data_IF_935467663617
#
_entry.id   IF_935467663617
#
_cell.length_a   1.000
_cell.length_b   1.000
_cell.length_c   1.000
_cell.angle_alpha   90.00
_cell.angle_beta   90.00
_cell.angle_gamma   90.00
#
_symmetry.space_group_name_H-M   'P 1'
#
loop_
_entity.id
_entity.type
_entity.pdbx_description
1 polymer ?
#
# COMPACT_ATOMS: atom_id res chain seq x y z
N UNK A 1 -5.49 7.27 -20.87
CA UNK A 1 -6.87 6.39 -21.29
C UNK A 1 -7.67 7.76 -22.38
N UNK A 2 -8.14 6.42 -23.29
CA UNK A 2 -8.94 7.67 -24.40
C UNK A 2 -10.42 7.00 -24.04
N UNK A 3 -10.79 9.02 -23.54
CA UNK A 3 -11.66 9.19 -23.55
C UNK A 3 -13.18 8.18 -22.62
N UNK A 4 -14.06 8.14 -22.52
CA UNK A 4 -14.90 7.54 -21.47
C UNK A 4 -14.60 5.89 -21.25
N UNK A 5 -15.08 5.44 -22.72
CA UNK A 5 -14.63 3.96 -22.28
C UNK A 5 -13.52 3.72 -22.13
N UNK A 6 -12.44 4.20 -23.05
CA UNK A 6 -11.17 3.63 -22.57
C UNK A 6 -10.98 3.93 -20.77
N UNK A 7 -11.01 4.89 -20.09
CA UNK A 7 -11.33 5.32 -18.50
C UNK A 7 -11.84 3.92 -18.27
N UNK A 8 -13.26 3.53 -18.21
CA UNK A 8 -13.65 2.72 -17.91
C UNK A 8 -13.43 1.40 -17.91
N UNK A 9 -12.80 0.78 -19.15
CA UNK A 9 -11.96 0.15 -19.05
C UNK A 9 -10.45 -0.56 -17.96
N UNK A 10 -10.13 0.80 -17.76
CA UNK A 10 -9.22 1.23 -16.32
C UNK A 10 -9.77 0.99 -14.82
N UNK A 11 -10.84 1.07 -14.88
CA UNK A 11 -11.79 1.35 -13.78
C UNK A 11 -11.19 0.32 -12.76
N UNK A 12 -11.18 -1.03 -12.75
CA UNK A 12 -10.80 -2.32 -12.04
C UNK A 12 -9.22 -2.16 -11.43
N UNK A 13 -8.48 -1.77 -12.62
CA UNK A 13 -6.94 -1.56 -11.84
C UNK A 13 -7.20 -0.12 -10.97
N UNK A 14 -7.58 0.96 -11.60
CA UNK A 14 -7.63 2.29 -10.52
C UNK A 14 -8.29 1.66 -9.21
N UNK A 15 -8.98 0.93 -8.98
CA UNK A 15 -9.74 0.55 -8.11
C UNK A 15 -8.94 0.15 -7.28
N UNK A 16 -8.08 -1.10 -7.39
CA UNK A 16 -6.76 -1.97 -6.89
C UNK A 16 -5.57 -0.30 -6.29
N UNK A 17 -5.15 0.07 -7.49
CA UNK A 17 -4.62 1.52 -7.00
C UNK A 17 -5.47 2.19 -5.63
N UNK A 18 -6.10 2.93 -6.44
CA UNK A 18 -6.58 3.10 -4.42
C UNK A 18 -6.73 2.60 -3.82
N UNK A 19 -6.92 1.05 -3.61
CA UNK A 19 -6.79 0.34 -2.17
C UNK A 19 -5.24 0.65 -1.50
N UNK A 20 -4.01 0.49 -2.79
CA UNK A 20 -3.42 0.52 -2.67
C UNK A 20 -2.55 1.65 -2.46
N UNK A 21 -3.13 2.97 -2.20
CA UNK A 21 -2.58 4.06 -2.12
C UNK A 21 -1.33 4.52 -3.19
N UNK A 22 -1.65 4.52 -4.17
CA UNK A 22 -0.20 4.08 -5.36
C UNK A 22 -0.43 5.64 -6.08
N UNK A 23 0.05 6.56 -6.21
CA UNK A 23 0.33 7.46 -6.54
C UNK A 23 1.00 7.32 -8.29
N UNK A 24 -0.67 7.74 -8.19
CA UNK A 24 -1.11 7.52 -10.40
C UNK A 24 -1.44 9.15 -11.23
N UNK A 25 -0.48 9.08 -11.95
CA UNK A 25 -1.20 10.29 -12.58
C UNK A 25 -2.39 9.94 -14.07
N UNK A 26 -3.41 10.05 -13.65
CA UNK A 26 -4.42 9.17 -14.95
C UNK A 26 -4.81 10.20 -15.77
N UNK A 27 -4.02 10.24 -17.06
CA UNK A 27 -4.14 11.09 -18.04
C UNK A 27 -5.58 10.59 -19.20
N UNK A 28 -6.32 11.68 -19.14
CA UNK A 28 -8.01 10.61 -19.92
C UNK A 28 -8.16 11.88 -21.23
N UNK A 29 -7.84 11.26 -22.30
CA UNK A 29 -7.99 12.45 -23.45
C UNK A 29 -9.69 12.11 -23.47
N UNK A 30 -9.78 13.58 -23.98
CA UNK A 30 -11.20 14.17 -24.48
C UNK A 30 -11.54 14.57 -25.71
N UNK A 31 -12.82 15.02 -25.87
CA UNK A 31 -12.93 15.64 -26.96
C UNK A 31 -12.54 17.03 -27.07
N UNK A 32 -12.14 17.24 -28.49
CA UNK A 32 -11.88 19.11 -28.83
C UNK A 32 -13.03 19.85 -27.66
N UNK A 33 -12.70 20.80 -27.03
CA UNK A 33 -13.63 21.57 -26.21
C UNK A 33 -14.15 22.24 -27.02
N UNK A 34 -14.38 22.93 -28.41
CA UNK A 34 -15.52 22.87 -29.34
C UNK A 34 -16.59 21.65 -29.78
N UNK A 35 -15.87 20.85 -29.89
CA UNK A 35 -16.66 19.74 -30.55
C UNK A 35 -17.64 18.81 -29.28
N UNK A 36 -17.53 19.00 -28.10
CA UNK A 36 -18.06 18.03 -27.05
C UNK A 36 -19.43 19.08 -27.05
N UNK A 37 -20.24 19.96 -27.94
CA UNK A 37 -21.35 19.84 -27.92
C UNK A 37 -22.35 19.02 -28.45
N UNK A 38 -21.30 18.23 -29.46
CA UNK A 38 -22.03 17.99 -30.77
C UNK A 38 -22.44 16.35 -30.17
N UNK A 39 -22.49 16.39 -29.03
CA UNK A 39 -22.99 14.30 -28.66
C UNK A 39 -21.97 13.30 -29.22
N UNK A 40 -20.66 13.41 -30.01
CA UNK A 40 -20.08 12.17 -30.79
C UNK A 40 -20.34 11.29 -29.60
N UNK A 41 -19.61 10.27 -30.99
CA UNK A 41 -20.47 8.48 -30.21
C UNK A 41 -19.36 8.21 -29.13
N UNK A 42 -18.81 8.49 -29.14
CA UNK A 42 -17.76 8.17 -27.85
C UNK A 42 -17.84 9.49 -26.76
N UNK A 43 -18.79 10.45 -26.61
CA UNK A 43 -18.78 10.90 -25.75
C UNK A 43 -19.52 10.48 -24.55
N UNK A 44 -19.12 10.88 -23.24
CA UNK A 44 -19.11 10.55 -21.59
C UNK A 44 -18.70 11.35 -20.85
N UNK A 45 -19.37 11.00 -19.41
CA UNK A 45 -19.35 11.67 -18.51
C UNK A 45 -17.87 11.04 -17.80
N UNK A 46 -16.85 11.33 -18.29
CA UNK A 46 -15.49 11.14 -17.81
C UNK A 46 -15.21 11.44 -16.66
N UNK A 47 -15.84 12.18 -15.89
CA UNK A 47 -15.65 12.97 -14.50
C UNK A 47 -16.60 12.46 -13.70
N UNK A 48 -17.58 11.92 -13.73
CA UNK A 48 -18.63 11.25 -12.98
C UNK A 48 -17.19 9.00 -13.32
N UNK A 49 -17.09 8.63 -14.51
CA UNK A 49 -16.40 7.83 -14.23
C UNK A 49 -15.19 7.97 -13.13
N UNK A 50 -14.76 9.05 -13.14
CA UNK A 50 -13.20 9.15 -12.60
C UNK A 50 -13.59 9.37 -11.01
N UNK A 51 -14.29 10.04 -10.58
CA UNK A 51 -14.59 10.83 -9.18
C UNK A 51 -14.53 9.38 -8.27
N UNK A 52 -14.89 8.48 -8.59
CA UNK A 52 -14.81 7.27 -7.36
C UNK A 52 -13.79 6.86 -7.03
N UNK A 53 -12.64 6.88 -8.04
CA UNK A 53 -11.22 6.46 -7.90
C UNK A 53 -10.15 7.55 -8.14
N UNK A 54 -10.60 8.38 -7.94
CA UNK A 54 -10.05 9.96 -7.78
C UNK A 54 -9.57 10.71 -7.04
N UNK A 55 -8.69 10.93 -6.07
CA UNK A 55 -8.67 11.51 -5.09
C UNK A 55 -8.20 13.19 -5.54
N UNK A 56 -7.90 13.47 -6.79
CA UNK A 56 -7.78 14.39 -7.27
C UNK A 56 -8.29 14.69 -8.73
N UNK A 57 -9.33 15.35 -9.38
CA UNK A 57 -9.68 15.49 -10.45
C UNK A 57 -9.89 17.10 -11.21
N UNK A 58 -9.56 16.81 -12.34
CA UNK A 58 -9.86 18.27 -12.82
C UNK A 58 -9.11 17.80 -14.78
N UNK A 59 -10.05 19.23 -15.03
CA UNK A 59 -10.49 18.83 -16.82
C UNK A 59 -9.55 20.60 -17.28
N UNK A 60 -8.82 20.10 -18.02
CA UNK A 60 -7.68 21.25 -18.55
C UNK A 60 -8.67 21.91 -19.49
N UNK A 61 -8.51 23.54 -19.08
CA UNK A 61 -9.59 23.83 -20.16
C UNK A 61 -8.59 24.96 -21.49
N UNK A 62 -7.73 24.94 -21.45
CA UNK A 62 -6.57 25.65 -22.28
C UNK A 62 -5.15 25.06 -22.46
N UNK A 63 -4.44 25.28 -23.47
CA UNK A 63 -3.24 24.32 -23.81
C UNK A 63 -2.27 25.63 -23.35
N UNK A 64 -2.73 26.90 -22.72
CA UNK A 64 -1.88 27.83 -21.57
C UNK A 64 -1.64 27.39 -20.65
N UNK A 65 -2.50 26.27 -19.85
CA UNK A 65 -2.59 26.18 -18.22
C UNK A 65 -1.95 24.47 -18.51
N UNK A 66 -2.19 23.73 -19.33
CA UNK A 66 -1.76 22.22 -19.33
C UNK A 66 -0.66 21.95 -18.44
N UNK A 67 0.67 22.40 -19.06
CA UNK A 67 1.77 22.19 -18.36
C UNK A 67 1.49 22.05 -17.08
N UNK A 68 0.81 23.66 -16.00
CA UNK A 68 0.53 23.55 -14.92
C UNK A 68 -0.27 22.68 -14.23
N UNK A 69 -1.12 22.39 -15.17
CA UNK A 69 -2.31 21.14 -14.78
C UNK A 69 -1.43 20.18 -14.77
N UNK A 70 -0.81 19.53 -15.67
CA UNK A 70 -0.07 18.32 -15.47
C UNK A 70 0.84 18.66 -14.09
N UNK A 71 1.51 19.35 -13.81
CA UNK A 71 2.71 19.23 -12.62
C UNK A 71 1.32 19.53 -10.97
N UNK A 72 0.14 19.70 -11.15
CA UNK A 72 -0.80 19.82 -9.88
C UNK A 72 -1.16 18.34 -10.06
N UNK A 73 -1.65 17.80 -11.03
CA UNK A 73 -1.90 16.59 -11.12
C UNK A 73 -0.13 15.50 -10.45
N UNK A 74 0.72 15.74 -11.00
CA UNK A 74 1.62 14.78 -9.50
C UNK A 74 2.28 15.40 -8.46
N UNK A 75 1.95 16.48 -8.44
CA UNK A 75 1.99 16.83 -7.21
C UNK A 75 0.35 16.51 -5.88
N UNK A 76 -0.04 16.32 -6.88
CA UNK A 76 -1.30 15.90 -6.04
C UNK A 76 -1.55 14.00 -5.89
N UNK A 77 -0.75 13.41 -6.92
CA UNK A 77 -0.71 12.09 -6.84
C UNK A 77 0.36 11.45 -6.22
N UNK A 78 1.29 12.49 -5.82
CA UNK A 78 2.40 11.77 -4.78
C UNK A 78 2.04 12.68 -3.07
N UNK A 79 0.69 13.07 -2.88
CA UNK A 79 0.11 13.71 -1.80
C UNK A 79 0.31 12.51 -0.76
N UNK A 80 0.81 12.51 0.52
CA UNK A 80 0.51 11.39 1.19
C UNK A 80 -0.66 11.18 1.68
N UNK A 81 -1.23 9.59 1.41
CA UNK A 81 -0.27 8.22 1.45
C UNK A 81 -0.28 7.75 0.25
N UNK A 82 -0.01 9.24 -0.66
CA UNK A 82 -0.16 8.59 -2.75
C UNK A 82 -1.97 8.34 -2.71
N UNK A 83 -2.19 8.76 -4.09
CA UNK A 83 -3.96 8.74 -4.50
C UNK A 83 -3.93 9.14 -5.98
N UNK A 84 -4.61 8.25 -7.02
CA UNK A 84 -5.19 8.61 -8.23
C UNK A 84 -5.06 10.27 -8.12
N UNK A 85 -4.44 11.01 -9.19
CA UNK A 85 -4.68 12.44 -10.22
C UNK A 85 -5.14 12.22 -11.09
N UNK A 86 -6.71 12.45 -11.50
CA UNK A 86 -7.15 11.87 -12.86
C UNK A 86 -7.05 13.53 -13.67
N UNK A 87 -6.58 13.85 -14.62
CA UNK A 87 -6.15 14.97 -15.16
C UNK A 87 -6.85 14.48 -17.06
N UNK A 88 -8.02 15.23 -17.12
CA UNK A 88 -8.52 15.29 -17.98
C UNK A 88 -8.29 16.46 -19.42
N UNK A 89 -7.68 15.62 -20.55
CA UNK A 89 -6.60 16.46 -21.51
C UNK A 89 -8.32 16.28 -23.04
N UNK A 90 -8.55 18.06 -22.67
CA UNK A 90 -9.35 17.83 -24.28
C UNK A 90 -8.40 18.03 -25.33
N UNK A 91 -8.86 17.28 -26.68
CA UNK A 91 -8.10 17.05 -27.73
C UNK A 91 -7.19 18.57 -28.24
N UNK A 92 -7.93 19.87 -27.83
CA UNK A 92 -7.21 20.87 -28.40
C UNK A 92 -6.46 21.88 -27.37
N UNK A 93 -5.80 21.23 -26.12
CA UNK A 93 -5.34 21.25 -25.05
C UNK A 93 -4.06 20.66 -25.51
N UNK A 94 -3.89 19.89 -26.45
CA UNK A 94 -3.04 18.95 -26.68
C UNK A 94 -2.84 19.17 -27.67
N UNK A 95 -3.32 20.07 -29.08
CA UNK A 95 -2.81 20.30 -30.36
C UNK A 95 -2.06 21.87 -30.49
N UNK A 96 -2.60 22.74 -29.48
CA UNK A 96 -2.75 24.08 -29.21
C UNK A 96 -1.05 24.44 -28.97
N UNK A 97 -0.65 25.71 -29.32
CA UNK A 97 0.38 26.42 -28.34
C UNK A 97 0.76 26.16 -27.31
N UNK A 98 1.32 25.69 -26.13
CA UNK A 98 1.81 25.85 -24.81
C UNK A 98 2.37 27.06 -24.56
N UNK A 99 2.05 27.94 -23.65
CA UNK A 99 3.02 28.70 -23.58
C UNK A 99 4.41 28.85 -23.11
N UNK A 100 4.34 27.83 -21.95
CA UNK A 100 5.79 27.70 -21.48
C UNK A 100 5.36 26.23 -20.51
N UNK A 101 6.73 25.38 -20.54
CA UNK A 101 6.62 24.67 -19.36
C UNK A 101 6.69 25.11 -17.88
N UNK A 102 5.75 24.36 -17.68
CA UNK A 102 5.49 24.46 -15.83
C UNK A 102 6.64 23.76 -14.83
N UNK A 103 7.12 24.26 -14.05
CA UNK A 103 7.95 23.68 -13.04
C UNK A 103 7.34 22.74 -12.08
N UNK A 104 8.39 22.15 -11.82
CA UNK A 104 8.19 20.84 -10.55
C UNK A 104 7.39 21.27 -9.36
N UNK A 105 6.03 20.56 -9.29
CA UNK A 105 5.95 21.73 -7.72
C UNK A 105 6.36 20.49 -6.87
N UNK A 106 6.45 20.58 -5.68
CA UNK A 106 6.82 20.09 -4.58
C UNK A 106 5.73 19.52 -3.95
N UNK A 107 5.78 17.98 -3.78
CA UNK A 107 4.93 17.11 -2.79
C UNK A 107 5.08 17.40 -1.84
N UNK A 108 3.92 17.55 -0.78
CA UNK A 108 3.78 17.20 0.24
C UNK A 108 4.64 16.41 1.64
N UNK A 109 5.46 16.41 2.49
CA UNK A 109 5.89 15.89 3.02
C UNK A 109 4.69 14.68 3.80
N UNK A 110 5.09 13.80 4.38
CA UNK A 110 4.13 13.01 5.12
C UNK A 110 4.04 13.94 6.66
N UNK A 111 2.59 14.18 7.46
CA UNK A 111 2.44 14.44 8.50
C UNK A 111 3.69 13.70 9.86
N UNK A 112 3.70 14.64 10.80
CA UNK A 112 4.19 13.33 11.79
C UNK A 112 3.39 13.01 12.57
N UNK A 113 3.34 11.75 13.22
CA UNK A 113 2.73 11.44 14.15
C UNK A 113 2.77 12.11 15.54
N UNK A 114 1.93 11.85 16.29
CA UNK A 114 1.43 12.65 17.75
C UNK A 114 2.74 12.38 18.43
N UNK A 115 2.96 13.22 19.77
CA UNK A 115 4.26 12.39 20.38
C UNK A 115 3.05 11.51 21.48
N UNK A 116 1.63 12.35 21.99
CA UNK A 116 1.41 11.10 22.31
C UNK A 116 0.91 9.75 22.19
N UNK A 117 0.80 9.41 20.50
CA UNK A 117 0.52 7.84 20.00
C UNK A 117 1.97 7.40 20.55
N UNK A 118 2.80 8.12 20.21
CA UNK A 118 4.22 7.52 20.73
C UNK A 118 4.08 7.09 21.95
N UNK A 119 3.80 8.03 22.83
CA UNK A 119 3.81 7.79 24.52
C UNK A 119 2.98 6.57 25.09
N UNK A 120 1.79 6.49 23.68
CA UNK A 120 0.77 5.52 24.63
C UNK A 120 1.05 4.53 23.83
N UNK A 121 1.63 4.27 22.80
CA UNK A 121 2.31 2.92 22.28
C UNK A 121 3.69 2.64 22.86
N UNK A 122 4.64 3.04 23.41
CA UNK A 122 5.62 2.82 24.56
C UNK A 122 4.75 2.44 25.80
N UNK A 123 4.05 2.78 26.45
CA UNK A 123 3.70 2.78 27.78
C UNK A 123 2.63 1.23 27.33
N UNK A 124 2.20 1.33 26.45
CA UNK A 124 1.76 -0.40 26.47
C UNK A 124 2.41 -1.32 25.88
N UNK A 125 3.55 -0.97 25.19
CA UNK A 125 4.43 -2.64 25.39
C UNK A 125 5.40 -2.43 26.78
N UNK A 126 5.05 -1.54 27.53
CA UNK A 126 5.92 -1.88 29.11
C UNK A 126 4.54 -2.44 30.19
N UNK A 127 3.51 -2.65 29.56
CA UNK A 127 2.74 -3.44 30.16
C UNK A 127 3.04 -5.42 30.35
N UNK A 128 4.00 -6.02 28.92
CA UNK A 128 3.85 -7.27 29.31
C UNK A 128 2.67 -7.80 28.37
N UNK A 129 1.59 -6.81 28.21
CA UNK A 129 0.45 -7.90 27.59
C UNK A 129 0.65 -8.50 25.96
N UNK A 130 0.46 -9.24 25.20
CA UNK A 130 0.47 -9.69 23.93
C UNK A 130 0.25 -8.67 23.21
N UNK A 131 1.35 -8.42 22.36
CA UNK A 131 0.97 -7.14 21.83
C UNK A 131 1.43 -7.94 19.99
N UNK A 132 0.37 -6.71 19.16
CA UNK A 132 0.99 -7.37 17.75
C UNK A 132 0.67 -5.75 17.19
N UNK A 133 1.51 -5.88 16.31
CA UNK A 133 1.63 -4.58 15.12
C UNK A 133 0.97 -5.11 13.76
N UNK A 134 -0.14 -4.07 13.34
CA UNK A 134 -0.22 -3.57 11.90
C UNK A 134 0.46 -3.01 11.01
N UNK A 135 1.34 -2.87 10.38
CA UNK A 135 2.25 -2.54 9.38
C UNK A 135 1.82 -1.95 8.11
N UNK A 136 1.58 -1.35 7.05
CA UNK A 136 1.21 -0.77 6.30
C UNK A 136 2.02 0.38 5.69
N UNK A 137 2.45 0.74 4.49
CA UNK A 137 2.82 1.83 3.53
C UNK A 137 3.93 1.66 3.76
N UNK A 138 4.42 2.46 3.63
CA UNK A 138 6.32 3.07 3.56
C UNK A 138 6.90 2.25 4.97
N UNK A 139 6.66 1.87 5.63
CA UNK A 139 6.89 1.65 7.17
C UNK A 139 6.72 -0.21 7.04
N UNK A 140 6.30 -0.85 5.61
CA UNK A 140 7.02 -1.97 5.11
C UNK A 140 8.30 -2.14 4.26
N UNK A 141 8.79 -0.80 4.58
CA UNK A 141 9.93 -1.32 3.75
C UNK A 141 11.22 -1.18 4.77
N UNK A 142 12.43 -1.60 4.49
CA UNK A 142 14.02 -1.83 4.91
C UNK A 142 14.20 -1.00 6.55
N UNK A 143 13.77 0.70 6.44
CA UNK A 143 13.69 1.43 7.37
C UNK A 143 13.09 1.21 8.28
N UNK A 144 11.54 1.42 8.09
CA UNK A 144 10.44 0.81 9.19
C UNK A 144 10.76 -0.52 9.78
N UNK A 145 10.71 -1.68 8.81
CA UNK A 145 11.38 -3.09 9.12
C UNK A 145 12.34 -3.12 10.25
N UNK A 146 13.11 -2.37 9.97
CA UNK A 146 14.22 -2.43 10.86
C UNK A 146 13.74 -1.98 12.45
N UNK A 147 13.10 -0.70 12.48
CA UNK A 147 12.67 -0.16 13.56
C UNK A 147 11.35 -0.39 14.13
N UNK A 148 10.71 -1.21 13.51
CA UNK A 148 9.43 -2.38 13.99
C UNK A 148 10.52 -3.47 14.79
N UNK A 149 11.43 -4.49 13.79
CA UNK A 149 12.21 -5.62 14.47
C UNK A 149 12.66 -5.05 15.80
N UNK A 150 13.20 -3.63 15.97
CA UNK A 150 13.74 -3.51 17.35
C UNK A 150 12.73 -3.19 18.27
N UNK A 151 11.87 -3.36 18.17
CA UNK A 151 10.54 -2.81 19.31
C UNK A 151 10.21 -4.42 19.24
N UNK A 152 9.99 -5.37 17.97
CA UNK A 152 9.56 -6.69 18.20
C UNK A 152 10.90 -7.31 19.39
N UNK A 153 12.11 -7.07 19.28
CA UNK A 153 12.89 -7.60 20.23
C UNK A 153 13.35 -7.23 21.61
N UNK A 154 12.61 -6.08 21.60
CA UNK A 154 12.51 -5.49 23.19
C UNK A 154 11.17 -6.11 23.57
N UNK A 155 9.71 -5.97 22.83
CA UNK A 155 8.56 -6.13 23.47
C UNK A 155 8.34 -7.61 23.39
N UNK A 156 8.99 -8.56 22.46
CA UNK A 156 8.36 -9.72 21.61
C UNK A 156 6.69 -9.59 21.45
N UNK A 157 6.64 -8.10 20.86
CA UNK A 157 5.35 -8.04 19.72
C UNK A 157 5.66 -8.88 18.63
N UNK A 158 4.33 -9.69 18.20
CA UNK A 158 4.13 -9.35 16.56
C UNK A 158 4.23 -8.84 15.75
N UNK A 159 4.54 -9.03 14.31
CA UNK A 159 4.93 -7.45 13.38
C UNK A 159 3.82 -8.90 12.15
N UNK A 160 2.82 -7.46 11.95
CA UNK A 160 1.73 -8.27 10.67
C UNK A 160 1.46 -7.41 9.53
N UNK A 161 1.07 -7.41 8.53
CA UNK A 161 0.82 -6.85 7.28
C UNK A 161 -0.44 -7.35 6.77
N UNK A 162 -0.96 -6.87 5.94
CA UNK A 162 -2.33 -6.76 5.26
C UNK A 162 -2.36 -7.48 4.66
N UNK A 163 -3.00 -8.67 4.72
CA UNK A 163 -3.48 -9.85 3.75
C UNK A 163 -2.54 -9.83 1.76
N UNK A 164 -2.64 -7.61 1.52
CA UNK A 164 -2.56 -7.49 0.08
C UNK A 164 -1.53 -6.38 0.30
N UNK A 165 -0.42 -6.76 1.02
CA UNK A 165 0.27 -5.80 0.88
C UNK A 165 0.80 -4.80 -0.41
N UNK A 166 0.65 -3.89 -1.24
CA UNK A 166 0.84 -3.47 -2.10
C UNK A 166 2.02 -3.30 -2.14
N UNK A 167 3.53 -3.47 -1.41
CA UNK A 167 4.77 -3.14 -1.60
C UNK A 167 4.83 -3.89 -0.19
N UNK A 168 5.58 -5.35 -0.21
CA UNK A 168 6.74 -5.67 1.41
C UNK A 168 8.15 -5.47 0.49
N UNK A 169 8.96 -5.15 1.13
CA UNK A 169 10.41 -5.26 1.41
C UNK A 169 10.69 -7.07 2.14
N UNK A 170 11.30 -8.16 1.18
CA UNK A 170 11.27 -8.87 2.32
C UNK A 170 12.48 -9.84 1.87
N UNK A 171 12.76 -10.95 2.04
CA UNK A 171 14.13 -11.54 1.74
C UNK A 171 14.96 -12.14 2.48
N UNK A 172 16.57 -12.23 2.48
CA UNK A 172 17.73 -12.34 3.29
C UNK A 172 17.78 -10.87 3.87
N UNK A 173 18.19 -11.07 4.92
CA UNK A 173 19.06 -9.86 5.87
C UNK A 173 17.84 -8.78 6.31
N UNK A 174 16.30 -9.29 5.91
CA UNK A 174 15.15 -7.92 6.26
C UNK A 174 14.13 -8.40 7.02
N UNK A 175 13.91 -7.84 8.23
CA UNK A 175 13.32 -8.23 9.19
C UNK A 175 11.73 -9.03 8.29
N UNK A 176 11.08 -10.20 8.54
CA UNK A 176 10.23 -10.50 8.55
C UNK A 176 8.34 -10.14 8.87
N UNK A 177 7.59 -10.21 8.53
CA UNK A 177 6.34 -9.92 8.91
C UNK A 177 5.56 -11.24 8.21
N UNK A 178 4.41 -11.25 9.34
CA UNK A 178 3.37 -12.10 9.13
C UNK A 178 2.54 -11.46 8.13
N UNK A 179 1.90 -12.10 6.61
CA UNK A 179 0.85 -11.83 6.27
C UNK A 179 -0.47 -12.18 7.10
N UNK A 180 -1.53 -11.18 7.44
CA UNK A 180 -2.53 -11.35 7.83
C UNK A 180 -3.47 -12.42 6.84
N UNK A 181 -4.02 -13.36 7.55
CA UNK A 181 -4.88 -14.51 6.43
C UNK A 181 -6.06 -13.83 5.52
N UNK A 182 -6.45 -14.57 4.86
CA UNK A 182 -7.17 -14.12 4.03
C UNK A 182 -8.91 -14.74 4.19
N UNK A 183 -9.21 -15.99 5.08
CA UNK A 183 -10.56 -16.41 5.84
C UNK A 183 -10.33 -15.51 6.92
N UNK A 184 -11.56 -15.06 7.27
CA UNK A 184 -12.01 -14.50 8.91
C UNK A 184 -11.68 -14.70 9.57
N UNK A 185 -12.40 -16.41 9.46
CA UNK A 185 -12.10 -17.23 10.84
C UNK A 185 -10.32 -17.75 10.83
N UNK A 186 -9.37 -17.90 10.24
CA UNK A 186 -8.09 -17.77 10.45
C UNK A 186 -7.36 -16.42 10.75
N UNK A 187 -8.13 -14.71 10.81
CA UNK A 187 -7.95 -13.70 10.90
C UNK A 187 -8.19 -13.69 12.51
N UNK A 188 -9.00 -14.03 13.15
CA UNK A 188 -9.92 -14.19 13.93
C UNK A 188 -8.74 -15.00 14.88
N UNK A 189 -8.29 -16.36 14.30
CA UNK A 189 -7.59 -17.59 15.18
C UNK A 189 -6.19 -17.14 15.44
N UNK A 190 -5.60 -16.07 14.38
CA UNK A 190 -4.40 -15.30 14.38
C UNK A 190 -4.56 -14.44 15.67
N UNK A 191 -5.35 -13.74 15.78
CA UNK A 191 -5.51 -12.54 16.60
C UNK A 191 -5.96 -12.92 17.88
N UNK A 192 -6.64 -13.66 18.37
CA UNK A 192 -7.47 -14.63 19.15
C UNK A 192 -6.79 -14.22 20.72
N UNK A 193 -5.25 -14.44 20.72
CA UNK A 193 -4.78 -14.13 21.67
C UNK A 193 -4.12 -12.67 22.12
N UNK A 194 -4.49 -11.38 21.28
CA UNK A 194 -3.78 -10.31 20.69
C UNK A 194 -4.74 -9.23 21.98
N UNK A 195 -4.16 -8.93 22.89
CA UNK A 195 -4.48 -7.69 23.90
C UNK A 195 -4.03 -6.54 23.78
N UNK A 196 -3.66 -6.12 22.90
CA UNK A 196 -3.49 -4.94 22.43
C UNK A 196 -3.15 -4.95 20.95
N UNK A 197 -3.67 -4.25 19.88
CA UNK A 197 -3.37 -3.93 18.84
C UNK A 197 -2.78 -2.35 18.27
N UNK A 198 -1.38 -2.39 17.80
CA UNK A 198 -1.05 -1.32 17.31
C UNK A 198 -0.80 -1.08 15.97
N UNK A 199 -1.61 -0.16 15.45
CA UNK A 199 -2.01 0.11 13.48
C UNK A 199 -0.99 1.41 13.17
N UNK A 200 0.19 1.18 12.21
CA UNK A 200 1.24 1.68 11.83
C UNK A 200 0.77 1.81 9.96
N UNK A 201 -0.31 3.05 9.62
CA UNK A 201 -0.72 3.51 8.37
C UNK A 201 -1.88 1.93 8.53
N UNK A 202 -2.07 1.18 9.43
CA UNK A 202 -3.46 0.50 8.59
C UNK A 202 -4.88 0.03 9.52
N UNK A 203 -5.49 -0.20 9.15
CA UNK A 203 -6.66 -0.27 9.79
C UNK A 203 -7.11 -1.84 10.60
N UNK A 204 -7.73 -2.05 11.51
CA UNK A 204 -8.41 -2.96 12.17
C UNK A 204 -8.78 -4.36 11.14
N UNK A 205 -8.37 -5.40 11.03
CA UNK A 205 -8.83 -6.34 10.11
C UNK A 205 -10.15 -6.77 10.34
N UNK A 206 -10.72 -6.78 8.83
CA UNK A 206 -12.20 -6.92 8.65
C UNK A 206 -12.02 -8.50 7.61
N UNK A 207 -12.99 -8.71 7.51
CA UNK A 207 -13.32 -10.34 6.86
C UNK A 207 -13.32 -9.44 5.23
N UNK A 208 -13.03 -10.43 4.24
CA UNK A 208 -12.92 -10.03 3.06
C UNK A 208 -14.37 -9.82 2.60
N UNK A 209 -15.15 -10.59 2.62
CA UNK A 209 -16.33 -10.95 2.47
C UNK A 209 -17.71 -11.41 3.91
N UNK A 210 -18.65 -10.93 4.26
CA UNK A 210 -19.14 -11.18 4.84
C UNK A 210 -20.30 -12.66 4.52
N UNK A 211 -20.40 -13.55 5.28
CA UNK A 211 -20.99 -14.80 5.15
C UNK A 211 -21.89 -15.13 5.96
N UNK A 212 -22.87 -15.64 6.05
CA UNK A 212 -23.94 -16.34 7.69
C UNK A 212 -22.98 -17.06 8.12
N UNK A 213 -23.23 -16.20 9.67
CA UNK A 213 -22.64 -17.29 10.63
C UNK A 213 -21.08 -16.94 11.07
N UNK A 214 -20.33 -15.88 9.84
CA UNK A 214 -19.02 -16.26 9.97
C UNK A 214 -18.77 -14.39 10.36
N UNK A 215 -17.76 -14.05 11.42
CA UNK A 215 -17.17 -12.82 11.80
C UNK A 215 -17.32 -11.76 10.72
N UNK A 216 -17.81 -10.70 10.53
CA UNK A 216 -16.92 -9.64 9.60
C UNK A 216 -15.93 -8.34 10.40
N UNK A 217 -15.89 -8.35 11.49
CA UNK A 217 -14.82 -7.61 12.56
C UNK A 217 -14.04 -8.88 12.88
N UNK A 218 -12.95 -8.77 12.98
CA UNK A 218 -11.72 -9.88 13.12
C UNK A 218 -11.27 -9.42 14.34
N UNK A 219 -10.90 -8.67 14.56
CA UNK A 219 -9.91 -8.03 16.13
C UNK A 219 -10.63 -8.68 17.32
N UNK A 220 -10.34 -9.42 18.44
CA UNK A 220 -11.08 -9.68 19.38
C UNK A 220 -11.62 -7.80 19.99
N UNK A 221 -12.55 -8.41 20.56
CA UNK A 221 -13.68 -6.91 21.42
C UNK A 221 -12.75 -6.28 22.29
N UNK A 222 -11.77 -7.50 23.29
CA UNK A 222 -11.12 -6.87 24.23
C UNK A 222 -10.03 -6.52 23.81
N UNK A 223 -9.24 -6.51 22.77
CA UNK A 223 -8.17 -6.10 22.05
C UNK A 223 -8.26 -4.24 22.77
N UNK A 224 -7.33 -3.73 23.16
CA UNK A 224 -6.62 -2.15 22.99
C UNK A 224 -6.47 -2.00 21.79
N UNK A 225 -7.07 -1.17 20.81
CA UNK A 225 -6.88 -0.52 19.68
C UNK A 225 -5.88 0.46 19.74
N UNK A 226 -4.32 0.84 19.40
CA UNK A 226 -3.89 1.55 19.12
C UNK A 226 -3.89 2.57 17.44
N UNK A 227 -3.67 3.67 17.63
CA UNK A 227 -2.98 4.04 16.70
C UNK A 227 -1.45 4.87 16.77
N UNK A 228 -0.52 4.21 16.21
CA UNK A 228 0.49 4.44 16.75
C UNK A 228 0.46 5.77 14.99
N UNK A 229 0.72 5.49 13.55
CA UNK A 229 0.62 6.29 12.89
C UNK A 229 -1.21 6.25 11.67
N UNK A 230 -1.16 7.03 11.44
CA UNK A 230 -2.38 7.49 10.23
C UNK A 230 -2.12 7.36 8.87
N UNK A 231 -2.35 6.51 7.99
CA UNK A 231 -1.38 6.30 6.75
C UNK A 231 -1.23 7.43 6.09
N UNK A 232 -1.39 9.00 6.18
CA UNK A 232 -1.13 10.36 5.85
C UNK A 232 0.15 10.70 6.62
N UNK A 233 0.33 10.07 8.06
CA UNK A 233 1.50 10.36 8.97
C UNK A 233 2.72 9.31 8.29
N UNK A 234 3.75 9.76 8.98
CA UNK A 234 5.27 9.31 8.93
C UNK A 234 5.08 8.07 9.26
N UNK A 235 5.20 6.92 8.87
CA UNK A 235 4.85 5.42 9.95
C UNK A 235 6.27 4.97 10.52
N UNK A 236 7.45 5.76 9.61
CA UNK A 236 8.67 5.35 9.79
C UNK A 236 9.35 5.70 10.90
N UNK A 237 9.12 7.15 11.06
CA UNK A 237 9.34 7.99 11.77
C UNK A 237 8.86 7.78 13.02
N UNK A 238 7.71 7.27 13.11
CA UNK A 238 6.83 6.91 14.38
C UNK A 238 7.24 5.77 14.92
N UNK A 239 7.69 4.68 14.30
CA UNK A 239 8.35 3.22 14.52
C UNK A 239 9.46 3.72 15.32
N UNK A 240 10.86 4.16 14.79
CA UNK A 240 11.64 4.64 15.06
C UNK A 240 11.96 5.50 16.62
N UNK A 241 10.72 6.59 17.01
CA UNK A 241 10.65 7.27 17.85
C UNK A 241 10.06 6.24 19.09
N UNK A 242 9.26 5.66 18.86
CA UNK A 242 8.81 4.47 19.59
C UNK A 242 10.06 3.68 19.78
N UNK A 243 10.68 3.12 19.03
CA UNK A 243 12.19 2.45 19.45
C UNK A 243 12.80 2.86 20.25
N UNK A 244 13.11 3.91 20.20
CA UNK A 244 13.99 4.95 21.18
C UNK A 244 13.26 5.45 22.59
N UNK A 245 11.90 5.67 22.54
CA UNK A 245 11.34 5.77 23.92
C UNK A 245 11.60 4.70 24.68
N UNK A 246 11.53 3.36 24.05
CA UNK A 246 11.33 1.84 24.91
C UNK A 246 12.70 1.45 24.90
N UNK A 247 13.86 2.29 24.35
CA UNK A 247 15.38 2.15 24.67
C UNK A 247 15.71 0.54 23.79
N UNK A 248 15.11 0.69 22.81
CA UNK A 248 14.78 -0.88 21.99
C UNK A 248 16.60 -0.87 21.45
N UNK A 249 16.68 -2.19 21.46
CA UNK A 249 18.35 -2.70 20.84
C UNK A 249 18.53 -2.14 20.04
N UNK A 250 19.87 -2.03 19.47
CA UNK A 250 20.28 -2.01 17.72
C UNK A 250 19.93 -3.17 16.82
N UNK A 251 19.65 -4.24 16.85
CA UNK A 251 19.76 -5.26 16.38
C UNK A 251 18.03 -5.60 16.34
N UNK A 252 17.65 -5.91 14.70
CA UNK A 252 16.23 -6.27 15.43
C UNK A 252 16.06 -8.08 15.24
N UNK A 253 14.72 -8.36 16.03
CA UNK A 253 14.45 -9.73 15.93
C UNK A 253 13.59 -9.95 14.31
N UNK A 254 13.63 -11.16 14.49
CA UNK A 254 13.31 -12.12 13.35
C UNK A 254 13.77 -11.43 11.86
N UNK A 255 15.24 -11.22 11.78
CA UNK A 255 15.97 -10.70 10.61
C UNK A 255 16.02 -12.54 9.65
N UNK A 256 15.67 -12.53 9.30
CA UNK A 256 15.16 -13.77 7.66
C UNK A 256 17.06 -13.98 7.61
N UNK A 257 17.14 -15.26 7.70
CA UNK A 257 18.60 -15.78 6.75
C UNK A 257 18.27 -16.10 5.53
N UNK A 258 19.50 -15.90 5.10
CA UNK A 258 19.26 -16.62 3.31
C UNK A 258 18.87 -17.75 3.33
N UNK A 259 18.24 -18.10 2.51
CA UNK A 259 17.86 -19.97 2.55
C UNK A 259 16.99 -19.65 0.84
N UNK A 260 17.47 -20.15 -0.18
CA UNK A 260 17.22 -20.40 -1.03
C UNK A 260 16.83 -21.75 -1.49
N UNK A 261 15.80 -22.10 -2.15
CA UNK A 261 15.72 -23.36 -2.38
C UNK A 261 15.71 -23.99 -3.66
N UNK A 262 15.87 -25.46 -3.17
CA UNK A 262 16.86 -26.56 -4.33
C UNK A 262 15.48 -26.47 -5.52
N UNK A 263 16.50 -26.37 -6.38
CA UNK A 263 15.98 -26.73 -7.98
C UNK A 263 15.07 -28.27 -7.20
N UNK A 264 13.67 -27.93 -7.81
CA UNK A 264 12.30 -29.29 -7.54
C UNK A 264 13.08 -30.23 -8.90
N UNK A 265 12.49 -31.25 -8.58
CA UNK A 265 12.20 -32.62 -9.84
C UNK A 265 11.18 -33.40 -9.85
N UNK A 266 10.89 -33.64 -10.98
CA UNK A 266 9.77 -34.11 -11.50
C UNK A 266 8.57 -33.48 -12.52
N UNK A 267 7.52 -33.40 -12.10
CA UNK A 267 6.60 -32.29 -12.77
C UNK A 267 5.72 -31.21 -11.85
N UNK A 268 5.62 -29.57 -12.71
CA UNK A 268 5.83 -28.65 -12.05
C UNK A 268 4.17 -28.51 -11.84
N UNK A 269 4.15 -27.59 -10.22
CA UNK A 269 2.69 -27.93 -9.43
C UNK A 269 3.32 -26.00 -8.73
N UNK A 270 2.28 -25.43 -8.63
CA UNK A 270 2.35 -24.41 -7.57
C UNK A 270 3.59 -23.85 -6.88
N UNK A 271 3.76 -24.97 -6.49
CA UNK A 271 5.00 -25.23 -4.81
C UNK A 271 6.26 -25.38 -5.78
N UNK A 272 6.25 -25.94 -6.39
CA UNK A 272 7.56 -26.47 -7.52
C UNK A 272 7.83 -25.24 -8.48
N UNK A 273 7.06 -25.18 -9.07
CA UNK A 273 6.89 -23.64 -9.61
C UNK A 273 7.61 -22.70 -8.56
N UNK A 274 7.27 -22.27 -7.83
CA UNK A 274 7.87 -21.54 -6.69
C UNK A 274 9.05 -21.50 -6.34
N UNK A 275 9.34 -22.79 -6.29
CA UNK A 275 11.14 -23.07 -6.13
C UNK A 275 11.79 -23.04 -6.69
N UNK A 276 11.33 -23.42 -8.06
CA UNK A 276 12.47 -22.62 -9.26
C UNK A 276 12.31 -20.91 -9.47
N UNK A 277 11.75 -20.71 -9.13
CA UNK A 277 11.15 -18.75 -8.78
C UNK A 277 12.39 -18.59 -7.48
N UNK A 278 12.08 -18.85 -6.84
CA UNK A 278 13.05 -18.62 -5.64
C UNK A 278 14.46 -18.78 -5.55
N UNK A 279 14.65 -19.64 -6.17
CA UNK A 279 16.42 -20.66 -6.63
C UNK A 279 16.90 -19.19 -7.31
N UNK A 280 16.46 -18.76 -8.77
CA UNK A 280 17.09 -18.17 -9.37
C UNK A 280 16.54 -16.95 -8.99
N UNK A 281 15.75 -16.54 -7.96
CA UNK A 281 15.70 -15.24 -7.88
C UNK A 281 17.09 -14.61 -7.32
N UNK A 282 17.21 -13.31 -7.97
CA UNK A 282 18.53 -12.13 -8.39
C UNK A 282 17.83 -11.44 -6.88
N UNK A 283 19.26 -10.42 -6.31
CA UNK A 283 19.55 -9.69 -5.51
C UNK A 283 18.39 -8.27 -6.07
N UNK A 284 17.54 -7.97 -5.01
CA UNK A 284 16.79 -6.60 -5.67
C UNK A 284 15.93 -7.10 -6.55
N UNK A 285 15.61 -7.70 -6.74
CA UNK A 285 14.12 -8.32 -7.69
C UNK A 285 12.83 -8.05 -7.41
N UNK A 286 12.41 -7.29 -8.08
CA UNK A 286 10.54 -7.24 -7.83
C UNK A 286 9.79 -8.20 -8.50
N UNK A 287 8.95 -8.48 -7.34
CA UNK A 287 8.16 -9.85 -8.11
C UNK A 287 6.92 -8.90 -7.28
N UNK A 288 5.64 -9.07 -9.00
CA UNK A 288 4.51 -8.59 -9.22
C UNK A 288 4.06 -9.96 -9.56
N UNK A 289 3.13 -9.69 -7.95
CA UNK A 289 2.12 -10.61 -7.91
C UNK A 289 0.57 -10.50 -7.65
N UNK A 290 -0.09 -11.38 -8.80
CA UNK A 290 -1.77 -10.93 -9.30
C UNK A 290 -2.10 -12.66 -9.54
N UNK A 291 -1.50 -13.61 -8.88
CA UNK A 291 -2.36 -15.12 -8.65
C UNK A 291 -2.44 -15.45 -7.16
N UNK A 292 -4.10 -15.03 -7.09
CA UNK A 292 -4.17 -15.66 -5.88
C UNK A 292 -4.48 -17.14 -5.67
N UNK A 293 -4.12 -17.86 -5.91
CA UNK A 293 -3.85 -18.91 -5.40
C UNK A 293 -2.16 -20.07 -6.10
N UNK A 294 -2.02 -19.61 -7.10
CA UNK A 294 -0.96 -20.12 -7.55
C UNK A 294 0.29 -19.44 -6.99
N UNK A 295 0.05 -18.10 -7.25
CA UNK A 295 1.30 -17.64 -6.17
C UNK A 295 1.52 -17.84 -4.73
N UNK A 296 0.95 -18.70 -3.85
CA UNK A 296 1.33 -19.09 -2.61
C UNK A 296 2.62 -19.59 -3.02
N UNK A 297 3.21 -20.97 -3.31
CA UNK A 297 4.41 -21.56 -3.42
C UNK A 297 5.42 -20.17 -3.77
N UNK A 298 5.21 -19.47 -5.05
CA UNK A 298 6.14 -18.03 -4.80
C UNK A 298 6.25 -17.23 -3.76
N UNK A 299 5.68 -17.39 -3.40
CA UNK A 299 5.65 -16.36 -1.73
C UNK A 299 6.09 -17.00 -0.73
N UNK A 300 5.82 -18.25 -0.84
CA UNK A 300 6.93 -18.67 0.73
C UNK A 300 8.18 -19.25 0.14
N UNK A 301 8.37 -19.63 -1.35
CA UNK A 301 9.81 -19.89 -1.63
C UNK A 301 10.51 -19.10 -1.80
N UNK A 302 10.09 -17.67 -2.05
CA UNK A 302 10.83 -16.48 -2.24
C UNK A 302 11.28 -15.18 -0.98
N UNK A 303 10.18 -15.93 0.36
CA UNK A 303 10.46 -15.09 1.77
C UNK A 303 11.77 -15.22 2.05
N UNK A 304 12.77 -16.10 1.67
CA UNK A 304 14.28 -15.86 2.53
C UNK A 304 15.30 -15.86 1.95
N UNK A 305 14.61 -16.03 0.16
CA UNK A 305 15.42 -15.71 -1.28
C UNK A 305 16.56 -14.51 -1.36
#
# INVERSE_FOLDING_TARGET
LHLGPGLANGLANLHNARRASTPIVNIVGDHATYHAQYDAPLASDIEGFARPVSGWLHSSNSPKTVAVDGARAVQAAMQPPGQIATLILPADTAWLDAEHPAAPLAAAAPSTASSDAVDAVAKALGTGKKTAFIIRGAALKERGLAAAGRIAAKSGARLLCDTFAPRLQRGAGRVTVERIPYFAEQIVETLQDVEQLILVGAKPPVSFFAYPGKPSWCTPETANIIYLSHPHEDGVAALEAVADAISAPRESAHVAALQKPDLPKGELDQFTAGQVIGHYLPDGAIISDEAATSGIGSAIATATA
#
